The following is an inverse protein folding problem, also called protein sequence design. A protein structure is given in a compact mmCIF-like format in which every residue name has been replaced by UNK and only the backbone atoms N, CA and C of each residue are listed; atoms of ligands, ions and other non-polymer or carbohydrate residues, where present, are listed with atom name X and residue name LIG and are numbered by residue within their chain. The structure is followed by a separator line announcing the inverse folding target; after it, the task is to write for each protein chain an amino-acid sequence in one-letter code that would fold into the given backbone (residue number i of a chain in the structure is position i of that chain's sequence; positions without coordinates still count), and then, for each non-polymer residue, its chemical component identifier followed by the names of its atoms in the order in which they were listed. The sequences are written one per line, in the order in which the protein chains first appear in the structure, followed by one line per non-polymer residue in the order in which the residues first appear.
data_IF_482322839196
#
_entry.id   IF_482322839196
#
_cell.length_a   1.000
_cell.length_b   1.000
_cell.length_c   1.000
_cell.angle_alpha   90.00
_cell.angle_beta   90.00
_cell.angle_gamma   90.00
#
_symmetry.space_group_name_H-M   'P 1'
#
loop_
_entity.id
_entity.type
_entity.pdbx_description
1 polymer ?
#
# COMPACT_ATOMS: atom_id res chain seq x y z
N UNK A 1 -3.98 20.73 15.48
CA UNK A 1 -3.44 20.30 15.04
C UNK A 1 -3.55 19.61 14.39
N UNK A 2 -3.54 19.51 14.05
CA UNK A 2 -3.35 19.26 13.35
C UNK A 2 -3.06 18.85 12.86
N UNK A 3 -2.71 19.03 12.75
CA UNK A 3 -3.15 18.89 11.98
C UNK A 3 -2.13 17.77 11.08
N UNK A 4 -2.93 17.42 11.14
CA UNK A 4 -1.68 16.44 10.76
C UNK A 4 -1.70 16.32 9.42
N UNK A 5 -1.09 16.95 8.97
CA UNK A 5 0.31 16.80 8.12
C UNK A 5 -0.55 16.67 6.87
N UNK A 6 -1.73 17.25 6.82
CA UNK A 6 -1.83 17.55 5.31
C UNK A 6 -2.16 18.86 5.16
N UNK A 7 -1.08 19.60 5.39
CA UNK A 7 -1.07 20.75 4.98
C UNK A 7 -0.42 21.15 3.65
N UNK A 8 -1.33 20.81 2.44
CA UNK A 8 -0.85 21.06 0.98
C UNK A 8 -1.01 22.45 1.51
N UNK A 9 -0.05 22.81 0.24
CA UNK A 9 0.44 24.53 0.09
C UNK A 9 -0.32 24.26 -1.47
N UNK A 10 -1.34 24.26 -1.60
CA UNK A 10 -2.42 24.66 -2.39
C UNK A 10 -1.62 24.49 -3.82
N UNK A 11 -0.68 25.04 -3.90
CA UNK A 11 -0.65 25.10 -5.53
C UNK A 11 0.05 23.75 -6.06
N UNK A 12 0.32 23.11 -5.56
CA UNK A 12 0.94 21.80 -5.98
C UNK A 12 0.45 20.82 -5.78
N UNK A 13 -0.70 20.25 -6.65
CA UNK A 13 -1.59 19.02 -6.60
C UNK A 13 -0.36 18.39 -7.39
N UNK A 14 0.22 18.40 -8.05
CA UNK A 14 1.14 17.41 -8.69
C UNK A 14 2.15 16.81 -7.54
N UNK A 15 2.35 17.60 -6.47
CA UNK A 15 3.64 16.90 -5.80
C UNK A 15 2.70 16.35 -4.61
N UNK A 16 1.12 16.64 -4.52
CA UNK A 16 1.01 16.04 -3.38
C UNK A 16 0.47 14.51 -4.56
N UNK A 17 0.37 14.74 -5.38
CA UNK A 17 0.02 12.79 -6.06
C UNK A 17 1.09 12.25 -5.99
N UNK A 18 2.58 13.05 -6.37
CA UNK A 18 3.59 12.26 -6.16
C UNK A 18 3.97 11.93 -5.19
N UNK A 19 3.71 12.73 -3.86
CA UNK A 19 3.77 11.88 -2.57
C UNK A 19 2.89 10.51 -2.15
N UNK A 20 1.92 10.87 -2.81
CA UNK A 20 0.85 10.04 -2.02
C UNK A 20 0.82 8.66 -3.11
N UNK A 21 1.62 8.57 -3.96
CA UNK A 21 1.92 7.85 -5.06
C UNK A 21 3.00 6.87 -4.20
N UNK A 22 4.32 7.45 -4.18
CA UNK A 22 5.44 7.46 -3.02
C UNK A 22 4.81 6.59 -2.10
N UNK A 23 4.07 7.06 -1.08
CA UNK A 23 3.40 6.24 -0.02
C UNK A 23 2.86 4.95 -0.16
N UNK A 24 2.02 5.36 -1.07
CA UNK A 24 1.30 3.77 -1.66
C UNK A 24 2.62 2.64 -2.10
N UNK A 25 3.56 3.38 -2.91
CA UNK A 25 4.50 2.08 -3.49
C UNK A 25 5.28 1.79 -2.00
N UNK A 26 5.09 2.37 -1.41
CA UNK A 26 6.05 2.16 0.10
C UNK A 26 5.21 1.16 1.08
N UNK A 27 3.81 1.24 1.05
CA UNK A 27 3.08 0.50 1.77
C UNK A 27 2.80 -0.82 0.85
N UNK A 28 2.73 -0.95 -0.22
CA UNK A 28 2.73 -2.39 -1.07
C UNK A 28 4.40 -3.16 -0.84
N UNK A 29 5.58 -2.52 -0.55
CA UNK A 29 6.70 -2.89 -0.46
C UNK A 29 6.57 -3.50 0.91
N UNK A 30 6.37 -2.87 1.77
CA UNK A 30 6.20 -3.27 3.25
C UNK A 30 5.45 -4.70 3.40
N UNK A 31 3.87 -4.39 2.68
CA UNK A 31 3.19 -5.75 2.77
C UNK A 31 3.91 -6.73 2.33
N UNK A 32 4.74 -7.08 1.24
CA UNK A 32 5.44 -7.47 0.55
C UNK A 32 6.46 -8.67 1.35
N UNK A 33 7.11 -7.75 2.10
CA UNK A 33 8.26 -8.10 3.46
C UNK A 33 7.08 -8.33 4.53
N UNK A 34 5.85 -8.31 4.79
CA UNK A 34 5.59 -8.66 5.86
C UNK A 34 5.11 -10.05 5.57
N UNK A 35 4.27 -10.26 4.19
CA UNK A 35 4.33 -11.96 3.51
C UNK A 35 5.48 -12.86 3.30
N UNK A 36 6.05 -12.08 2.89
CA UNK A 36 7.80 -12.97 3.26
C UNK A 36 8.16 -12.98 4.24
N UNK A 37 8.09 -12.60 5.45
CA UNK A 37 8.26 -12.86 6.72
C UNK A 37 6.97 -14.11 7.62
N UNK A 38 5.66 -13.42 7.10
CA UNK A 38 4.76 -14.33 7.66
C UNK A 38 5.19 -15.82 6.96
N UNK A 39 5.77 -16.20 5.98
CA UNK A 39 6.29 -17.42 5.37
C UNK A 39 6.97 -18.03 5.98
N UNK A 40 7.89 -17.23 6.49
CA UNK A 40 9.17 -17.99 7.01
C UNK A 40 9.16 -18.11 8.54
N UNK A 41 7.61 -17.84 9.06
CA UNK A 41 7.01 -18.31 10.68
C UNK A 41 6.07 -19.20 9.77
N UNK A 42 5.86 -19.23 9.42
CA UNK A 42 4.85 -20.41 8.62
C UNK A 42 5.98 -21.61 8.43
N UNK A 43 7.32 -21.76 7.84
CA UNK A 43 7.90 -23.07 7.70
C UNK A 43 8.52 -23.12 9.17
N UNK A 44 8.50 -22.55 10.00
CA UNK A 44 9.29 -22.48 11.46
C UNK A 44 8.61 -23.87 12.04
N UNK A 45 9.42 -24.37 12.57
CA UNK A 45 9.37 -26.24 13.50
C UNK A 45 8.76 -25.68 14.93
N UNK A 46 8.70 -24.56 15.14
CA UNK A 46 8.08 -24.18 16.64
C UNK A 46 6.68 -24.02 16.27
N UNK A 47 6.43 -23.73 15.14
CA UNK A 47 4.63 -23.55 15.65
C UNK A 47 4.30 -24.40 15.79
N UNK A 48 2.72 -24.32 16.58
CA UNK A 48 1.74 -25.10 16.72
C UNK A 48 0.43 -25.09 15.45
N UNK A 49 -0.29 -26.22 15.65
CA UNK A 49 -1.24 -26.31 14.34
C UNK A 49 -2.30 -25.07 14.73
N UNK A 50 -2.66 -24.52 15.87
CA UNK A 50 -3.19 -23.64 15.84
C UNK A 50 -2.88 -21.78 15.85
N UNK A 51 -1.16 -22.33 15.86
CA UNK A 51 -1.08 -20.42 15.43
C UNK A 51 -0.51 -20.69 13.66
N UNK A 52 -0.07 -22.18 13.00
CA UNK A 52 0.02 -22.05 12.20
C UNK A 52 -1.42 -21.64 11.26
N UNK A 53 -2.80 -22.02 11.91
CA UNK A 53 -3.76 -21.86 10.94
C UNK A 53 -4.14 -20.45 11.33
N UNK A 54 -3.76 -19.69 12.23
CA UNK A 54 -3.97 -17.77 12.43
C UNK A 54 -2.78 -17.50 11.53
N UNK A 55 -1.36 -18.24 11.10
CA UNK A 55 -1.15 -17.06 10.31
C UNK A 55 -1.81 -17.44 8.53
N UNK A 56 -2.10 -18.68 8.27
CA UNK A 56 -3.06 -18.54 7.05
C UNK A 56 -3.90 -17.39 6.78
N UNK A 57 -4.63 -17.15 8.16
CA UNK A 57 -5.52 -16.33 8.11
C UNK A 57 -4.80 -14.92 7.94
N UNK A 58 -3.92 -14.82 8.56
CA UNK A 58 -3.21 -13.33 8.77
C UNK A 58 -2.75 -13.39 6.85
N UNK A 59 -2.47 -13.91 6.06
CA UNK A 59 -1.70 -13.89 5.03
C UNK A 59 -2.98 -13.69 4.22
N UNK A 60 -4.07 -14.47 4.26
CA UNK A 60 -5.03 -13.99 3.44
C UNK A 60 -5.45 -12.58 3.84
N UNK A 61 -5.40 -11.79 5.01
CA UNK A 61 -5.91 -10.55 4.85
C UNK A 61 -4.94 -9.84 4.60
N UNK A 62 -4.05 -10.03 4.41
CA UNK A 62 -2.17 -9.26 3.72
C UNK A 62 -3.00 -9.54 2.30
N UNK A 63 -3.38 -10.29 1.34
CA UNK A 63 -3.50 -10.66 0.26
C UNK A 63 -4.42 -9.23 -0.15
N UNK A 64 -5.82 -9.20 0.76
CA UNK A 64 -6.36 -8.68 0.39
C UNK A 64 -6.22 -6.95 0.71
N UNK A 65 -5.40 -6.57 1.72
CA UNK A 65 -5.05 -5.55 1.80
C UNK A 65 -3.95 -5.09 0.54
N UNK A 66 -3.30 -5.72 0.23
CA UNK A 66 -2.43 -5.93 -1.13
C UNK A 66 -3.38 -5.32 -2.17
N UNK A 67 -3.85 -6.05 -2.65
CA UNK A 67 -4.78 -5.79 -3.56
C UNK A 67 -5.45 -4.55 -4.08
N UNK A 68 -6.09 -4.09 -2.75
CA UNK A 68 -6.48 -2.80 -2.51
C UNK A 68 -5.91 -1.90 -2.34
N UNK A 69 -4.60 -1.93 -2.29
CA UNK A 69 -3.61 -0.76 -2.07
C UNK A 69 -3.48 -1.11 -3.68
N UNK A 70 -2.91 -2.17 -4.16
CA UNK A 70 -2.74 -2.02 -5.69
C UNK A 70 -3.76 -1.54 -6.64
N UNK A 71 -5.10 -1.87 -6.16
CA UNK A 71 -5.96 -0.70 -6.82
C UNK A 71 -5.85 0.64 -6.64
N UNK A 72 -5.68 1.01 -5.61
CA UNK A 72 -5.87 2.33 -5.62
C UNK A 72 -4.55 2.83 -6.20
N UNK A 73 -3.18 2.40 -6.26
CA UNK A 73 -2.04 2.95 -7.01
C UNK A 73 -2.41 3.17 -8.31
N UNK A 74 -3.25 1.82 -9.26
CA UNK A 74 -3.41 2.40 -10.42
C UNK A 74 -4.39 2.98 -10.57
N UNK A 75 -5.08 3.48 -9.52
CA UNK A 75 -6.51 4.69 -9.90
C UNK A 75 -5.42 6.02 -9.92
N UNK A 76 -4.59 6.07 -9.10
CA UNK A 76 -4.20 7.46 -8.73
C UNK A 76 -3.01 7.83 -9.94
N UNK A 77 -2.36 6.49 -10.86
CA UNK A 77 -1.62 6.36 -11.27
C UNK A 77 -2.63 7.46 -12.96
N UNK A 78 -3.63 7.08 -13.29
CA UNK A 78 -4.67 6.96 -14.25
C UNK A 78 -5.28 8.26 -13.83
N UNK A 79 -5.47 9.33 -12.65
CA UNK A 79 -5.83 10.10 -12.37
C UNK A 79 -4.46 11.48 -12.90
N UNK A 80 -3.61 10.70 -12.07
CA UNK A 80 -2.09 11.78 -12.84
C UNK A 80 -1.97 11.69 -14.13
N UNK A 81 -2.08 10.95 -15.13
CA UNK A 81 -2.30 10.82 -16.59
C UNK A 81 -3.64 11.35 -17.09
N UNK A 82 -4.30 10.97 -16.73
CA UNK A 82 -5.68 12.35 -17.31
C UNK A 82 -5.37 14.07 -16.91
N UNK A 83 -4.86 14.09 -15.83
CA UNK A 83 -4.81 14.98 -15.62
C UNK A 83 -3.65 16.01 -16.22
N UNK A 84 -2.57 15.29 -16.79
CA UNK A 84 -1.39 15.48 -17.40
C UNK A 84 -2.09 15.90 -18.94
N UNK A 85 -2.97 15.26 -19.69
CA UNK A 85 -3.26 15.09 -20.44
C UNK A 85 -4.40 16.33 -21.26
N UNK A 86 -4.95 16.17 -19.61
CA UNK A 86 -6.08 17.59 -19.89
C UNK A 86 -5.26 19.22 -19.68
N UNK A 87 -4.14 19.04 -18.89
CA UNK A 87 -3.27 20.25 -18.75
C UNK A 87 -2.33 20.59 -20.33
N UNK A 88 -2.32 19.45 -20.97
CA UNK A 88 -1.79 19.95 -22.32
C UNK A 88 -2.66 20.25 -23.14
N UNK A 89 -3.93 20.67 -23.13
CA UNK A 89 -4.88 21.14 -23.92
C UNK A 89 -4.96 22.46 -23.84
#
# INVERSE_FOLDING_TARGET
MNKIGFQFNDSNEEDIFKVFDEYVDSSKDKLTKAADNLMKLYKSNDLDDKNRKRLIEFEKKLRMIFKQVDEIDREVEDMARRKRVADKK
#
